data_IF_530793487127
#
_entry.id   IF_530793487127
#
_cell.length_a   1.000
_cell.length_b   1.000
_cell.length_c   1.000
_cell.angle_alpha   90.00
_cell.angle_beta   90.00
_cell.angle_gamma   90.00
#
_symmetry.space_group_name_H-M   'P 1'
#
loop_
_entity.id
_entity.type
_entity.pdbx_description
1 polymer ?
#
# COMPACT_ATOMS: atom_id res chain seq x y z
N UNK A 1 -8.58 -33.19 7.01
CA UNK A 1 -8.33 -31.74 6.39
C UNK A 1 -9.86 -30.99 6.22
N UNK A 2 -10.12 -29.64 7.26
CA UNK A 2 -11.01 -29.14 7.51
C UNK A 2 -11.45 -28.11 6.54
N UNK A 3 -12.98 -28.23 5.94
CA UNK A 3 -13.01 -27.55 5.31
C UNK A 3 -13.57 -26.20 5.78
N UNK A 4 -12.78 -24.75 5.75
CA UNK A 4 -12.93 -23.62 6.11
C UNK A 4 -14.03 -23.02 5.31
N UNK A 5 -15.21 -22.76 5.78
CA UNK A 5 -16.59 -21.90 5.12
C UNK A 5 -16.38 -20.49 5.38
N UNK A 6 -17.32 -20.54 4.33
CA UNK A 6 -17.08 -18.38 3.76
C UNK A 6 -17.14 -17.99 5.31
N UNK A 7 -17.97 -18.33 6.45
CA UNK A 7 -18.44 -17.63 7.90
C UNK A 7 -16.78 -17.78 8.51
N UNK A 8 -16.09 -18.20 8.58
CA UNK A 8 -14.95 -18.56 9.43
C UNK A 8 -13.93 -17.20 8.10
N UNK A 9 -14.02 -17.28 7.13
CA UNK A 9 -13.31 -15.97 6.16
C UNK A 9 -13.64 -14.35 6.51
N UNK A 10 -14.74 -14.30 7.08
CA UNK A 10 -15.49 -13.23 7.34
C UNK A 10 -14.42 -12.62 8.98
N UNK A 11 -14.56 -13.62 9.61
CA UNK A 11 -13.99 -13.69 10.85
C UNK A 11 -12.13 -13.08 10.64
N UNK A 12 -11.56 -13.14 9.44
CA UNK A 12 -10.34 -12.86 9.06
C UNK A 12 -10.13 -11.21 8.61
N UNK A 13 -11.09 -10.56 8.60
CA UNK A 13 -11.64 -9.23 8.07
C UNK A 13 -11.18 -8.06 8.93
N UNK A 14 -11.32 -8.19 10.38
CA UNK A 14 -11.41 -7.73 11.61
C UNK A 14 -9.82 -7.43 11.83
N UNK A 15 -8.74 -8.85 11.22
CA UNK A 15 -7.30 -8.67 11.58
C UNK A 15 -6.72 -7.83 10.32
N UNK A 16 -6.97 -7.33 9.70
CA UNK A 16 -6.59 -5.81 8.85
C UNK A 16 -6.02 -5.04 9.54
N UNK A 17 -5.20 -4.39 9.78
CA UNK A 17 -4.68 -3.14 9.68
C UNK A 17 -5.03 -2.25 8.56
N UNK A 18 -5.96 -1.18 9.12
CA UNK A 18 -6.77 -0.36 8.35
C UNK A 18 -5.62 0.44 7.16
N UNK A 19 -5.62 0.78 5.99
CA UNK A 19 -4.63 1.97 5.68
C UNK A 19 -4.98 3.21 5.77
N UNK A 20 -3.84 3.91 6.52
CA UNK A 20 -4.05 5.14 6.54
C UNK A 20 -3.35 6.12 5.67
N UNK A 21 -2.42 5.83 4.36
CA UNK A 21 -1.54 6.33 3.88
C UNK A 21 -0.07 5.90 4.00
N UNK A 22 0.45 4.89 5.04
CA UNK A 22 1.85 4.72 5.46
C UNK A 22 1.65 3.27 4.72
N UNK A 23 2.75 2.58 4.65
CA UNK A 23 3.20 1.54 4.55
C UNK A 23 2.90 0.43 3.14
N UNK A 24 2.26 1.23 2.21
CA UNK A 24 1.67 0.88 1.35
C UNK A 24 1.61 -0.70 0.95
N UNK A 25 2.73 -1.09 0.45
CA UNK A 25 3.76 -2.37 -0.06
C UNK A 25 2.92 -3.18 1.25
N UNK A 26 2.99 -3.16 2.04
CA UNK A 26 2.46 -4.46 3.20
C UNK A 26 1.28 -4.15 3.32
N UNK A 27 0.50 -3.57 3.33
CA UNK A 27 -1.12 -3.45 3.51
C UNK A 27 -1.66 -4.18 2.33
N UNK A 28 -1.21 -3.55 1.05
CA UNK A 28 -1.75 -4.03 -0.49
C UNK A 28 -1.25 -5.64 -0.20
N UNK A 29 0.03 -6.40 0.14
CA UNK A 29 0.11 -7.28 0.11
C UNK A 29 -0.54 -7.91 1.00
N UNK A 30 -0.74 -8.16 1.91
CA UNK A 30 -2.48 -8.09 2.90
C UNK A 30 -3.30 -8.24 2.67
N UNK A 31 -3.97 -7.30 1.81
CA UNK A 31 -5.04 -7.24 0.50
C UNK A 31 -5.27 -7.96 -0.52
N UNK A 32 -3.98 -8.11 -1.13
CA UNK A 32 -4.45 -8.92 -1.90
C UNK A 32 -4.19 -10.61 -1.29
N UNK A 33 -3.63 -10.70 -0.09
CA UNK A 33 -4.11 -12.25 0.13
C UNK A 33 -5.34 -12.43 0.84
N UNK A 34 -5.59 -11.67 1.24
CA UNK A 34 -7.53 -11.60 1.46
C UNK A 34 -7.97 -11.83 -0.12
N UNK A 35 -8.06 -10.85 -1.04
CA UNK A 35 -8.99 -10.73 -2.29
C UNK A 35 -8.81 -12.26 -2.82
N UNK A 36 -7.19 -12.81 -2.75
CA UNK A 36 -7.15 -13.83 -3.39
C UNK A 36 -7.90 -15.36 -2.48
N UNK A 37 -8.01 -15.11 -1.37
CA UNK A 37 -8.92 -16.09 -0.42
C UNK A 37 -10.24 -15.91 -1.05
N UNK A 38 -10.95 -15.18 -1.14
CA UNK A 38 -11.99 -14.87 -1.60
C UNK A 38 -12.44 -14.96 -2.79
N UNK A 39 -11.20 -15.29 -3.68
CA UNK A 39 -11.55 -15.38 -4.87
C UNK A 39 -12.13 -14.56 -6.01
N UNK A 40 -11.65 -13.63 -5.32
CA UNK A 40 -12.18 -12.15 -5.91
C UNK A 40 -10.86 -11.21 -7.18
N UNK A 41 -9.69 -11.84 -6.48
CA UNK A 41 -8.81 -10.84 -7.07
C UNK A 41 -8.57 -10.96 -8.98
N UNK A 42 -9.03 -11.83 -9.11
CA UNK A 42 -8.85 -12.01 -11.26
C UNK A 42 -9.59 -11.02 -11.57
N UNK A 43 -11.03 -9.94 -10.63
CA UNK A 43 -11.40 -8.79 -11.49
C UNK A 43 -10.58 -7.44 -11.85
N UNK A 44 -9.55 -7.37 -10.57
CA UNK A 44 -8.29 -6.99 -11.22
C UNK A 44 -7.71 -6.99 -12.24
N UNK A 45 -6.79 -8.09 -12.30
CA UNK A 45 -6.07 -8.84 -13.61
C UNK A 45 -6.85 -8.97 -14.88
N UNK A 46 -8.08 -9.76 -15.01
CA UNK A 46 -8.43 -9.76 -15.81
C UNK A 46 -9.99 -8.89 -16.31
N UNK A 47 -9.73 -8.44 -17.34
CA UNK A 47 -10.91 -7.40 -18.51
C UNK A 47 -12.64 -7.82 -18.03
N UNK A 48 -13.48 -7.20 -17.79
CA UNK A 48 -14.80 -7.51 -17.78
C UNK A 48 -14.96 -8.29 -19.30
N UNK A 49 -15.88 -9.14 -18.96
CA UNK A 49 -16.40 -9.91 -21.01
C UNK A 49 -16.77 -8.77 -21.62
N UNK A 50 -16.96 -8.43 -23.00
CA UNK A 50 -17.66 -7.79 -23.58
C UNK A 50 -19.30 -8.03 -23.87
N UNK A 51 -19.64 -6.53 -24.14
CA UNK A 51 -20.65 -6.67 -24.39
C UNK A 51 -20.99 -7.58 -25.65
N UNK A 52 -21.89 -8.23 -26.33
CA UNK A 52 -22.24 -8.67 -27.90
C UNK A 52 -22.63 -7.69 -28.68
N UNK A 53 -21.60 -7.94 -30.12
CA UNK A 53 -21.69 -7.09 -30.89
C UNK A 53 -23.52 -6.86 -31.67
N UNK A 54 -24.07 -5.71 -32.24
CA UNK A 54 -25.21 -6.04 -32.64
C UNK A 54 -25.87 -7.07 -33.52
N UNK A 55 -24.97 -7.71 -34.15
CA UNK A 55 -24.76 -8.47 -35.10
C UNK A 55 -24.93 -10.33 -33.94
N UNK A 56 -24.35 -10.06 -33.43
CA UNK A 56 -24.23 -11.71 -32.67
C UNK A 56 -25.51 -11.90 -31.18
N UNK A 57 -25.98 -12.84 -31.63
CA UNK A 57 -26.86 -13.66 -30.50
C UNK A 57 -25.45 -13.68 -29.16
N UNK A 58 -26.46 -13.64 -28.57
CA UNK A 58 -25.83 -13.84 -26.94
C UNK A 58 -26.53 -14.83 -25.88
N UNK A 59 -25.63 -15.84 -25.51
CA UNK A 59 -25.78 -16.72 -24.78
C UNK A 59 -26.58 -16.48 -23.49
N UNK A 60 -27.56 -17.11 -23.14
CA UNK A 60 -27.12 -17.01 -21.69
C UNK A 60 -26.57 -17.12 -20.66
N UNK A 61 -25.32 -18.07 -21.17
CA UNK A 61 -23.90 -18.13 -20.34
C UNK A 61 -22.90 -17.05 -20.23
N UNK A 62 -23.06 -16.49 -21.30
CA UNK A 62 -22.20 -15.33 -21.51
C UNK A 62 -22.56 -14.47 -20.63
N UNK A 63 -24.27 -13.60 -20.67
CA UNK A 63 -24.83 -12.49 -19.86
C UNK A 63 -24.88 -13.07 -18.23
N UNK A 64 -25.05 -14.35 -17.88
CA UNK A 64 -24.34 -14.72 -16.44
C UNK A 64 -22.87 -14.49 -16.06
N UNK A 65 -22.32 -14.42 -17.27
CA UNK A 65 -20.98 -14.64 -16.37
C UNK A 65 -20.51 -13.41 -16.27
N UNK A 66 -20.85 -12.06 -17.46
CA UNK A 66 -20.64 -10.58 -17.20
C UNK A 66 -21.51 -10.16 -15.49
N UNK A 67 -22.68 -10.56 -15.20
CA UNK A 67 -23.54 -10.27 -14.34
C UNK A 67 -22.88 -10.81 -13.11
N UNK A 68 -22.31 -12.10 -12.92
CA UNK A 68 -20.69 -12.77 -11.88
C UNK A 68 -19.93 -11.95 -11.88
N UNK A 69 -19.35 -11.36 -13.18
CA UNK A 69 -18.36 -10.71 -13.29
C UNK A 69 -18.37 -9.16 -12.54
N UNK A 70 -19.48 -8.34 -12.40
CA UNK A 70 -19.85 -7.60 -12.39
C UNK A 70 -20.00 -7.42 -10.47
N UNK A 71 -20.63 -8.49 -10.18
CA UNK A 71 -20.69 -8.60 -8.69
C UNK A 71 -19.58 -8.72 -8.15
N UNK A 72 -18.69 -9.89 -8.69
CA UNK A 72 -17.32 -9.79 -7.95
C UNK A 72 -16.42 -8.55 -7.93
N UNK A 73 -16.23 -7.56 -8.95
CA UNK A 73 -16.31 -6.19 -9.46
C UNK A 73 -16.46 -5.47 -7.90
N UNK A 74 -17.87 -5.24 -7.96
CA UNK A 74 -18.43 -4.71 -6.61
C UNK A 74 -17.77 -4.98 -5.45
N UNK A 75 -17.44 -6.53 -4.95
CA UNK A 75 -17.48 -7.59 -3.68
C UNK A 75 -16.00 -6.87 -3.81
N UNK A 76 -15.39 -7.05 -4.83
CA UNK A 76 -13.66 -6.65 -4.12
C UNK A 76 -13.57 -5.54 -4.30
N UNK A 77 -14.21 -4.56 -4.88
CA UNK A 77 -13.97 -3.19 -4.52
C UNK A 77 -14.57 -2.60 -2.85
N UNK A 78 -15.22 -3.20 -2.71
CA UNK A 78 -15.71 -3.10 -1.37
C UNK A 78 -15.16 -3.48 -0.16
N UNK A 79 -14.02 -4.54 -0.80
CA UNK A 79 -13.40 -4.71 0.21
C UNK A 79 -11.98 -4.14 0.28
N UNK A 80 -11.58 -3.52 -0.90
CA UNK A 80 -10.60 -2.51 -0.46
C UNK A 80 -10.98 -1.46 -0.25
N UNK A 81 -11.64 -0.67 -0.08
CA UNK A 81 -12.44 -0.03 0.49
C UNK A 81 -12.77 0.17 1.77
N UNK A 82 -13.15 -1.10 2.62
CA UNK A 82 -13.19 -1.04 3.53
C UNK A 82 -12.19 -1.47 4.86
N UNK A 83 -10.98 -1.98 3.80
CA UNK A 83 -9.39 -2.02 4.07
C UNK A 83 -8.91 -1.32 4.25
N UNK A 84 -9.75 0.26 4.26
CA UNK A 84 -9.32 2.12 4.48
C UNK A 84 -9.35 2.74 5.51
N UNK A 85 -9.05 3.82 6.30
CA UNK A 85 -9.48 5.16 7.14
C UNK A 85 -10.85 5.43 6.33
N UNK A 86 -11.68 6.01 7.02
CA UNK A 86 -12.59 6.52 6.43
C UNK A 86 -12.31 7.78 5.45
N UNK A 87 -11.39 8.34 6.07
CA UNK A 87 -10.68 9.78 5.05
C UNK A 87 -10.31 9.25 3.94
N UNK A 88 -9.79 7.74 3.60
CA UNK A 88 -9.37 7.20 2.26
C UNK A 88 -10.47 6.74 1.70
N UNK A 89 -11.31 6.14 2.27
CA UNK A 89 -12.61 5.56 1.95
C UNK A 89 -13.87 6.79 1.09
N UNK A 90 -13.74 7.90 1.61
CA UNK A 90 -14.22 9.18 1.33
C UNK A 90 -13.49 9.71 0.01
N UNK A 91 -12.08 9.45 -0.36
CA UNK A 91 -11.39 9.79 -1.36
C UNK A 91 -11.55 8.95 -2.62
N UNK A 92 -12.13 7.40 -2.16
CA UNK A 92 -11.96 7.06 -3.50
C UNK A 92 -13.05 6.35 -3.88
N UNK A 93 -14.42 5.98 -3.18
CA UNK A 93 -15.66 5.59 -2.93
C UNK A 93 -16.13 6.11 -4.41
N UNK A 94 -16.06 6.60 -5.36
CA UNK A 94 -16.02 7.33 -6.54
C UNK A 94 -16.00 6.60 -7.36
N UNK A 95 -14.68 5.72 -7.30
CA UNK A 95 -13.85 4.67 -8.20
C UNK A 95 -14.95 3.53 -8.77
N UNK A 96 -15.20 3.29 -9.88
CA UNK A 96 -15.91 2.95 -10.11
C UNK A 96 -16.09 1.30 -10.52
N UNK A 97 -14.32 1.18 -10.64
CA UNK A 97 -14.07 -0.80 -10.84
C UNK A 97 -13.12 -0.63 -9.70
N UNK A 98 -12.74 -1.88 -9.30
CA UNK A 98 -11.98 -2.20 -7.99
C UNK A 98 -10.49 -2.75 -9.15
N UNK A 99 -10.57 -2.64 -10.30
CA UNK A 99 -9.16 -2.39 -11.10
C UNK A 99 -8.57 -1.29 -10.70
N UNK A 100 -9.56 -0.39 -11.39
CA UNK A 100 -9.10 1.44 -11.50
C UNK A 100 -8.62 1.88 -9.81
N UNK A 101 -9.53 1.76 -8.73
CA UNK A 101 -9.16 1.65 -7.57
C UNK A 101 -7.58 1.28 -7.39
N UNK A 102 -7.65 -0.15 -7.39
CA UNK A 102 -6.15 -0.90 -7.01
C UNK A 102 -4.56 -0.09 -7.51
N UNK A 103 -5.13 0.26 -9.26
CA UNK A 103 -3.68 1.22 -10.18
C UNK A 103 -3.96 2.66 -9.60
N UNK A 104 -4.88 3.14 -9.23
CA UNK A 104 -4.94 4.88 -8.54
C UNK A 104 -3.92 4.76 -7.27
N UNK A 105 -4.17 3.70 -6.12
CA UNK A 105 -3.19 2.85 -5.00
C UNK A 105 -2.04 2.89 -5.48
N UNK A 106 -1.75 2.18 -6.17
CA UNK A 106 -0.41 1.57 -6.15
C UNK A 106 -0.03 2.95 -7.17
N UNK A 107 0.13 3.69 -8.04
CA UNK A 107 0.33 4.94 -8.97
C UNK A 107 0.38 5.79 -7.38
N UNK A 108 -0.31 6.24 -7.02
CA UNK A 108 0.23 7.00 -5.78
C UNK A 108 1.04 6.95 -4.69
N UNK A 109 0.71 5.46 -3.99
CA UNK A 109 1.51 5.71 -2.67
C UNK A 109 2.94 4.22 -3.01
N UNK A 110 2.55 3.49 -3.99
CA UNK A 110 4.40 2.73 -4.73
C UNK A 110 5.45 4.15 -5.02
N UNK A 111 4.67 4.67 -5.68
CA UNK A 111 5.82 6.01 -5.98
C UNK A 111 6.16 7.43 -4.70
N UNK A 112 4.93 7.26 -3.52
CA UNK A 112 5.19 8.13 -2.34
C UNK A 112 6.45 7.74 -1.22
N UNK A 113 5.76 6.15 -1.21
CA UNK A 113 6.51 5.59 -0.29
C UNK A 113 8.36 5.53 -0.62
N UNK A 114 7.72 4.91 -2.04
CA UNK A 114 9.73 4.86 -2.55
C UNK A 114 10.38 5.84 -2.19
N UNK A 115 9.78 7.19 -2.95
CA UNK A 115 9.96 8.77 -2.55
C UNK A 115 10.49 8.83 -1.29
N UNK A 116 9.77 9.01 0.16
CA UNK A 116 9.32 9.29 1.47
C UNK A 116 10.79 8.61 1.83
N UNK A 117 10.75 7.34 1.74
CA UNK A 117 12.44 6.52 1.91
C UNK A 117 13.18 6.84 1.33
N UNK A 118 13.86 7.21 0.04
CA UNK A 118 14.45 7.60 -0.38
C UNK A 118 15.02 8.86 -0.23
N UNK A 119 14.16 10.05 0.13
CA UNK A 119 14.29 11.10 0.83
C UNK A 119 15.32 11.65 2.31
N UNK A 120 14.50 9.95 2.74
CA UNK A 120 14.92 9.97 4.06
C UNK A 120 16.56 9.86 4.63
N UNK A 121 16.78 8.82 3.42
CA UNK A 121 17.88 7.86 3.41
C UNK A 121 19.21 8.75 2.60
N UNK A 122 19.08 9.94 1.93
CA UNK A 122 19.53 10.79 1.19
C UNK A 122 19.93 11.85 2.55
N UNK A 123 18.53 12.23 3.51
CA UNK A 123 18.82 13.25 3.92
C UNK A 123 19.52 12.64 5.23
N UNK A 124 19.69 11.75 5.31
CA UNK A 124 20.70 10.79 6.23
C UNK A 124 22.04 10.80 5.62
N UNK A 125 22.70 10.40 5.24
CA UNK A 125 23.36 10.27 4.30
C UNK A 125 24.36 11.67 3.88
N UNK A 126 23.52 12.95 3.48
CA UNK A 126 24.11 13.82 2.84
C UNK A 126 24.11 15.00 3.73
N UNK A 127 23.75 14.58 5.25
CA UNK A 127 23.68 15.61 6.56
C UNK A 127 25.25 15.91 6.98
N UNK A 128 25.72 17.13 6.84
CA UNK A 128 27.06 17.30 7.63
C UNK A 128 26.79 18.49 8.74
N UNK A 129 27.64 18.04 9.38
CA UNK A 129 27.41 19.68 10.53
C UNK A 129 27.94 20.76 10.23
N UNK A 130 27.50 21.77 10.80
CA UNK A 130 28.56 23.18 10.27
C UNK A 130 28.96 23.80 11.45
N UNK A 131 29.96 24.30 11.24
CA UNK A 131 30.42 25.01 12.08
C UNK A 131 30.42 26.03 13.00
N UNK A 132 30.31 26.44 13.91
CA UNK A 132 29.66 27.48 14.22
C UNK A 132 28.43 27.72 14.80
N UNK A 133 27.47 26.08 14.57
CA UNK A 133 26.58 25.58 15.51
C UNK A 133 26.64 24.86 16.48
N UNK A 134 25.61 24.63 17.45
CA UNK A 134 25.31 23.40 18.72
C UNK A 134 25.82 22.14 18.29
N UNK A 135 26.79 21.21 18.48
CA UNK A 135 27.23 19.89 18.17
C UNK A 135 25.81 19.20 18.71
N UNK A 136 24.86 19.64 19.93
CA UNK A 136 23.84 18.99 20.03
C UNK A 136 22.60 19.02 19.52
N UNK A 137 22.38 20.08 18.98
CA UNK A 137 21.11 20.86 18.55
C UNK A 137 21.13 20.02 16.80
N UNK A 138 22.52 19.86 16.02
CA UNK A 138 22.69 19.01 14.91
C UNK A 138 22.51 17.52 15.14
N UNK A 139 22.95 17.15 16.53
CA UNK A 139 22.77 15.68 17.09
C UNK A 139 21.63 15.99 16.92
N UNK A 140 20.35 16.48 17.51
CA UNK A 140 18.67 16.07 17.59
C UNK A 140 18.64 16.02 16.09
N UNK A 141 18.69 16.76 15.45
CA UNK A 141 18.05 16.77 14.21
C UNK A 141 19.06 15.78 13.64
N UNK A 142 19.77 14.78 13.51
CA UNK A 142 20.16 13.31 12.92
C UNK A 142 19.28 12.36 13.47
N UNK A 143 19.16 12.74 15.05
CA UNK A 143 18.40 11.31 15.76
C UNK A 143 16.65 11.43 15.36
N UNK A 144 16.19 12.63 14.68
CA UNK A 144 14.99 12.77 14.45
C UNK A 144 14.73 12.33 12.53
N UNK A 145 15.99 12.21 12.41
CA UNK A 145 16.35 11.53 11.10
C UNK A 145 16.21 9.44 11.08
N UNK A 146 17.01 9.40 12.13
CA UNK A 146 17.06 8.25 12.80
C UNK A 146 15.83 7.54 13.17
N UNK A 147 15.44 8.32 14.29
CA UNK A 147 13.29 8.00 14.23
C UNK A 147 12.68 7.81 13.13
N UNK A 148 12.90 8.54 12.13
CA UNK A 148 11.91 8.72 10.77
C UNK A 148 12.36 6.95 10.08
N UNK A 149 13.67 6.44 10.31
CA UNK A 149 14.25 5.63 9.53
C UNK A 149 12.93 4.33 10.28
N UNK A 150 12.99 4.12 12.01
CA UNK A 150 12.03 3.19 12.20
C UNK A 150 10.90 3.50 12.17
N UNK A 151 10.16 4.42 12.12
CA UNK A 151 9.12 4.52 11.29
C UNK A 151 8.50 4.10 10.28
N UNK A 152 9.71 4.18 9.11
CA UNK A 152 9.18 3.34 8.24
C UNK A 152 10.09 1.88 7.69
N UNK A 153 10.48 1.45 9.10
CA UNK A 153 11.07 0.32 9.54
C UNK A 153 12.36 0.23 8.18
N UNK A 154 13.27 1.02 8.05
CA UNK A 154 14.41 1.02 7.31
C UNK A 154 15.78 1.28 8.87
N UNK A 155 15.92 -0.27 8.64
CA UNK A 155 17.02 -0.67 9.87
C UNK A 155 18.51 -0.32 8.99
N UNK A 156 19.34 0.50 10.10
CA UNK A 156 20.66 1.01 9.81
C UNK A 156 21.43 -0.13 10.66
N UNK A 157 22.54 -0.74 10.25
CA UNK A 157 23.17 -1.39 11.40
C UNK A 157 24.11 -0.18 12.29
N UNK A 158 24.26 -0.64 13.70
CA UNK A 158 24.23 0.62 14.44
C UNK A 158 25.94 1.18 14.22
N UNK A 159 26.94 0.05 13.19
CA UNK A 159 28.03 0.63 13.28
C UNK A 159 28.01 1.67 12.31
N UNK A 160 27.32 1.31 11.21
CA UNK A 160 27.15 1.61 9.72
C UNK A 160 26.66 3.55 10.91
N UNK A 161 25.41 3.67 11.64
CA UNK A 161 25.25 4.82 12.23
C UNK A 161 26.44 5.39 13.04
N UNK A 162 26.88 4.93 14.20
CA UNK A 162 28.19 5.37 14.57
C UNK A 162 29.22 5.89 13.67
N UNK A 163 29.73 5.66 12.61
CA UNK A 163 30.50 5.69 11.89
C UNK A 163 30.56 7.13 10.98
N UNK A 164 28.92 6.45 10.47
CA UNK A 164 28.31 7.84 10.04
C UNK A 164 28.35 9.14 10.14
N UNK A 165 27.87 9.39 11.68
CA UNK A 165 27.72 10.44 12.65
C UNK A 165 29.20 10.91 12.57
N UNK A 166 30.15 10.06 13.02
CA UNK A 166 31.75 10.19 13.48
C UNK A 166 31.77 11.30 11.99
N UNK A 167 31.45 10.58 10.47
CA UNK A 167 31.97 11.30 9.41
C UNK A 167 31.54 12.67 8.87
N UNK A 168 30.27 13.15 9.71
CA UNK A 168 29.39 14.13 9.71
C UNK A 168 29.94 15.76 11.00
N UNK A 169 30.95 15.27 11.65
CA UNK A 169 31.43 16.04 12.69
C UNK A 169 32.28 17.18 11.31
N UNK A 170 32.54 18.76 12.22
CA UNK A 170 33.18 19.04 11.63
C UNK A 170 34.59 19.06 11.03
N UNK A 171 35.39 19.21 10.25
CA UNK A 171 37.24 19.10 10.44
C UNK A 171 37.71 20.37 11.38
N UNK A 172 38.55 19.40 12.52
CA UNK A 172 39.32 19.70 12.96
C UNK A 172 40.06 21.37 12.65
#
# INVERSE_FOLDING_TARGET
MAFVTLKDMGSNFHRLERFDGGDFVRWQRKMHFLLVTVKEYYVIVNPRPLEPSESEEESVAKTRERLRWDQDDEICRGHILNGMFNTLFDAYYTVKTAKELWNQLERRYITEDATSKRFIVCKFFDYKMVDGRSVMEQFNEIKSILDRYSQHKLALDEFIVVTSIIDKLPPS
#
